data_IF_696789357521
#
_entry.id   IF_696789357521
#
_cell.length_a   1.000
_cell.length_b   1.000
_cell.length_c   1.000
_cell.angle_alpha   90.00
_cell.angle_beta   90.00
_cell.angle_gamma   90.00
#
_symmetry.space_group_name_H-M   'P 1'
#
loop_
_entity.id
_entity.type
_entity.pdbx_description
1 polymer ?
#
# COMPACT_ATOMS: atom_id res chain seq x y z
N UNK A 1 7.22 33.85 23.45
CA UNK A 1 6.75 32.62 23.87
C UNK A 1 6.04 31.87 23.34
N UNK A 2 6.78 31.21 22.10
CA UNK A 2 5.98 30.52 20.63
C UNK A 2 5.17 28.98 21.19
N UNK A 3 4.26 29.03 21.49
CA UNK A 3 3.56 27.99 21.53
C UNK A 3 3.83 26.77 20.10
N UNK A 4 4.93 25.93 19.72
CA UNK A 4 4.84 24.96 18.73
C UNK A 4 3.42 23.82 18.72
N UNK A 5 2.66 23.97 17.95
CA UNK A 5 1.73 22.78 17.99
C UNK A 5 2.15 22.01 17.36
N UNK A 6 2.49 20.79 18.47
CA UNK A 6 3.02 19.53 17.63
C UNK A 6 2.07 18.89 17.07
N UNK A 7 2.02 18.33 16.08
CA UNK A 7 1.39 17.37 14.84
C UNK A 7 1.53 16.00 15.49
N UNK A 8 0.39 15.61 15.88
CA UNK A 8 0.33 14.30 16.77
C UNK A 8 0.20 13.45 15.49
N UNK A 9 -0.38 13.43 14.37
CA UNK A 9 -0.34 12.46 13.09
C UNK A 9 0.85 12.14 12.19
N UNK A 10 1.71 12.80 12.59
CA UNK A 10 3.11 12.87 11.94
C UNK A 10 3.88 11.30 13.31
N UNK A 11 3.81 11.53 14.75
CA UNK A 11 4.39 11.05 15.03
C UNK A 11 3.93 9.47 15.14
N UNK A 12 2.70 9.45 14.89
CA UNK A 12 2.02 8.32 14.73
C UNK A 12 2.12 7.55 13.67
N UNK A 13 2.71 8.02 12.35
CA UNK A 13 3.01 7.30 11.25
C UNK A 13 4.53 7.03 11.58
N UNK A 14 5.29 7.83 12.22
CA UNK A 14 6.83 7.69 12.43
C UNK A 14 6.90 6.49 13.59
N UNK A 15 5.87 6.39 14.35
CA UNK A 15 5.66 5.25 15.27
C UNK A 15 4.84 3.75 14.51
N UNK A 16 4.33 3.68 13.83
CA UNK A 16 3.53 2.46 13.34
C UNK A 16 5.01 2.24 12.14
N UNK A 17 5.83 3.06 11.74
CA UNK A 17 7.13 3.23 10.87
C UNK A 17 8.04 2.38 11.58
N UNK A 18 8.80 3.23 12.55
CA UNK A 18 9.62 2.33 13.94
C UNK A 18 9.14 1.59 14.74
N UNK A 19 8.04 1.01 14.86
CA UNK A 19 7.08 -0.17 15.63
C UNK A 19 7.07 -1.63 14.74
N UNK A 20 7.39 -1.23 13.25
CA UNK A 20 7.64 -2.83 12.32
C UNK A 20 9.24 -2.86 11.98
N UNK A 21 9.85 -2.00 12.48
CA UNK A 21 11.76 -2.19 12.37
C UNK A 21 11.97 -2.71 13.93
N UNK A 22 12.01 -2.26 14.78
CA UNK A 22 12.07 -3.09 15.92
C UNK A 22 11.73 -4.56 16.35
N UNK A 23 10.92 -4.85 15.96
CA UNK A 23 10.33 -6.32 16.21
C UNK A 23 11.43 -7.72 15.54
N UNK A 24 12.20 -6.79 14.94
CA UNK A 24 13.39 -8.42 14.12
C UNK A 24 14.78 -8.45 15.12
N UNK A 25 14.60 -7.45 16.45
CA UNK A 25 15.97 -7.60 17.01
C UNK A 25 15.63 -7.79 18.90
N UNK A 26 15.77 -9.36 19.21
CA UNK A 26 15.97 -9.59 20.19
C UNK A 26 14.64 -10.59 20.78
N UNK A 27 14.25 -11.71 20.97
CA UNK A 27 14.06 -12.52 22.34
C UNK A 27 13.65 -13.46 21.68
N UNK A 28 13.73 -14.85 22.33
CA UNK A 28 13.92 -16.04 22.27
C UNK A 28 12.44 -17.07 22.54
N UNK A 29 12.13 -17.48 21.75
CA UNK A 29 10.95 -17.63 21.54
C UNK A 29 10.11 -19.27 22.77
N UNK A 30 11.08 -19.64 23.49
CA UNK A 30 10.52 -21.21 23.99
C UNK A 30 9.97 -21.23 25.46
N UNK A 31 10.12 -19.69 25.77
CA UNK A 31 9.01 -19.62 27.18
C UNK A 31 7.66 -19.06 27.56
N UNK A 32 7.49 -18.36 26.22
CA UNK A 32 6.49 -17.19 26.69
C UNK A 32 4.86 -17.82 26.48
N UNK A 33 4.46 -19.62 25.86
CA UNK A 33 3.20 -20.13 25.57
C UNK A 33 2.63 -20.56 26.86
N UNK A 34 3.33 -20.88 28.12
CA UNK A 34 2.50 -21.64 29.32
C UNK A 34 1.85 -20.34 30.31
N UNK A 35 2.33 -19.26 29.98
CA UNK A 35 1.93 -17.89 30.71
C UNK A 35 0.75 -17.66 30.02
N UNK A 36 1.50 -17.66 28.31
CA UNK A 36 -0.27 -16.69 27.65
C UNK A 36 -1.11 -18.29 27.66
N UNK A 37 -1.06 -19.45 27.72
CA UNK A 37 -2.32 -20.08 28.27
C UNK A 37 -2.95 -19.96 29.61
N UNK A 38 -2.13 -19.39 30.26
CA UNK A 38 -2.82 -19.62 31.89
C UNK A 38 -3.10 -17.97 32.02
N UNK A 39 -3.16 -16.98 31.38
CA UNK A 39 -3.70 -15.71 31.01
C UNK A 39 -5.39 -15.86 30.31
N UNK A 40 -4.89 -16.36 29.22
CA UNK A 40 -6.55 -16.85 28.72
C UNK A 40 -7.18 -17.59 29.29
N UNK A 41 -7.00 -18.68 30.08
CA UNK A 41 -8.08 -19.42 31.27
C UNK A 41 -8.28 -18.65 32.15
N UNK A 42 -7.68 -17.59 32.36
CA UNK A 42 -7.94 -16.41 33.62
C UNK A 42 -9.21 -15.76 32.96
N UNK A 43 -8.59 -15.12 31.93
CA UNK A 43 -9.57 -14.04 30.81
C UNK A 43 -10.74 -14.87 30.78
N UNK A 44 -10.81 -15.51 30.15
CA UNK A 44 -11.88 -16.61 29.48
C UNK A 44 -13.07 -16.94 31.04
N UNK A 45 -12.07 -17.16 31.94
CA UNK A 45 -13.53 -17.37 33.58
C UNK A 45 -14.04 -15.47 33.81
N UNK A 46 -13.11 -14.77 33.81
CA UNK A 46 -13.72 -12.86 34.10
C UNK A 46 -15.03 -12.94 33.20
N UNK A 47 -14.34 -13.20 31.91
CA UNK A 47 -15.50 -12.74 30.95
C UNK A 47 -17.01 -13.54 31.23
N UNK A 48 -16.55 -14.88 31.59
CA UNK A 48 -18.02 -15.63 32.27
C UNK A 48 -18.80 -15.03 33.53
N UNK A 49 -18.22 -14.72 34.29
CA UNK A 49 -18.36 -13.97 35.02
C UNK A 49 -19.24 -12.57 35.33
N UNK A 50 -18.88 -11.92 33.78
CA UNK A 50 -19.37 -10.28 33.83
C UNK A 50 -20.70 -10.29 33.20
N UNK A 51 -21.24 -10.91 32.43
CA UNK A 51 -22.75 -10.76 31.23
C UNK A 51 -23.95 -11.22 32.55
N UNK A 52 -24.58 -10.57 32.85
CA UNK A 52 -26.05 -10.43 32.36
C UNK A 52 -26.87 -9.32 32.08
N UNK A 53 -26.33 -8.79 31.43
CA UNK A 53 -27.05 -7.23 30.82
C UNK A 53 -27.44 -7.63 29.08
N UNK A 54 -28.73 -7.81 29.10
CA UNK A 54 -29.35 -7.85 27.54
C UNK A 54 -29.27 -6.58 26.87
N UNK A 55 -27.84 -6.53 26.14
CA UNK A 55 -28.10 -5.86 24.65
C UNK A 55 -28.32 -6.09 23.53
N UNK A 56 -29.52 -5.92 23.03
CA UNK A 56 -29.84 -6.58 21.88
C UNK A 56 -29.09 -5.48 20.74
N UNK A 57 -27.44 -5.71 20.57
CA UNK A 57 -26.80 -5.92 19.48
C UNK A 57 -26.93 -6.66 18.34
N UNK A 58 -27.74 -5.88 17.18
CA UNK A 58 -28.32 -6.15 15.65
C UNK A 58 -26.80 -6.91 15.46
N UNK A 59 -27.08 -7.89 14.54
CA UNK A 59 -25.72 -8.28 14.03
C UNK A 59 -25.06 -7.57 12.58
N UNK A 60 -24.42 -7.34 13.19
CA UNK A 60 -23.82 -6.49 12.21
C UNK A 60 -22.72 -7.56 11.62
N UNK A 61 -23.81 -7.67 10.41
CA UNK A 61 -22.77 -8.58 8.80
C UNK A 61 -21.45 -7.41 9.03
N UNK A 62 -20.00 -8.35 9.16
CA UNK A 62 -18.79 -7.93 9.06
C UNK A 62 -19.03 -7.40 7.38
N UNK A 63 -17.86 -6.41 7.54
CA UNK A 63 -17.91 -5.65 5.63
C UNK A 63 -17.37 -6.33 4.97
N UNK A 64 -17.41 -6.53 3.69
CA UNK A 64 -17.13 -7.06 2.88
C UNK A 64 -15.10 -6.89 2.86
N UNK A 65 -14.31 -8.25 2.67
CA UNK A 65 -13.36 -7.91 2.99
C UNK A 65 -12.44 -8.15 1.27
N UNK A 66 -13.02 -8.52 0.33
CA UNK A 66 -12.28 -9.05 -0.80
C UNK A 66 -11.60 -7.71 -1.78
N UNK A 67 -12.06 -6.18 -1.33
CA UNK A 67 -11.29 -5.44 -2.30
C UNK A 67 -10.11 -5.16 -1.21
N UNK A 68 -9.75 -5.69 -0.06
CA UNK A 68 -8.35 -5.30 0.99
C UNK A 68 -7.78 -6.67 0.66
N UNK A 69 -8.23 -8.18 -0.11
CA UNK A 69 -7.20 -9.10 -0.02
C UNK A 69 -6.90 -8.92 -1.58
N UNK A 70 -7.62 -8.21 -2.33
CA UNK A 70 -6.91 -7.86 -4.21
C UNK A 70 -6.11 -6.68 -3.81
N UNK A 71 -5.85 -6.42 -3.27
CA UNK A 71 -4.98 -5.07 -3.29
C UNK A 71 -3.45 -5.74 -2.35
N UNK A 72 -3.63 -6.57 -1.40
CA UNK A 72 -2.52 -7.50 -0.93
C UNK A 72 -2.17 -8.52 -1.69
N UNK A 73 -3.27 -9.21 -2.48
CA UNK A 73 -2.53 -10.01 -3.71
C UNK A 73 -1.81 -9.49 -4.71
N UNK A 74 -2.16 -8.30 -5.06
CA UNK A 74 -1.45 -7.21 -6.29
C UNK A 74 0.01 -6.99 -5.52
N UNK A 75 0.05 -6.60 -4.50
CA UNK A 75 0.95 -6.41 -4.33
C UNK A 75 1.95 -7.11 -3.77
N UNK A 76 1.81 -8.47 -3.47
CA UNK A 76 2.14 -9.38 -3.06
C UNK A 76 3.00 -9.87 -4.45
N UNK A 77 2.26 -9.98 -5.84
CA UNK A 77 2.74 -10.22 -7.19
C UNK A 77 3.65 -9.40 -7.35
N UNK A 78 3.47 -8.11 -7.35
CA UNK A 78 4.77 -6.91 -7.16
C UNK A 78 6.10 -7.19 -6.99
N UNK A 79 5.73 -7.47 -5.52
CA UNK A 79 7.12 -7.69 -4.91
C UNK A 79 7.72 -9.39 -5.07
N UNK A 80 7.39 -9.84 -5.21
CA UNK A 80 7.40 -11.46 -5.78
C UNK A 80 8.16 -11.05 -7.25
N UNK A 81 7.18 -10.76 -8.05
CA UNK A 81 8.02 -10.46 -9.31
C UNK A 81 9.59 -9.61 -9.36
N UNK A 82 9.04 -8.45 -8.88
CA UNK A 82 10.31 -7.32 -8.86
C UNK A 82 11.95 -8.75 -7.98
N UNK A 83 11.03 -9.42 -6.50
CA UNK A 83 12.45 -10.30 -6.01
C UNK A 83 13.11 -11.31 -7.32
N UNK A 84 12.12 -12.28 -7.80
CA UNK A 84 12.52 -12.97 -8.76
C UNK A 84 12.92 -12.43 -10.02
N UNK A 85 12.84 -11.52 -10.39
CA UNK A 85 13.25 -10.46 -11.66
C UNK A 85 14.61 -10.20 -11.28
N UNK A 86 15.06 -9.37 -9.97
CA UNK A 86 16.38 -9.55 -9.24
C UNK A 86 17.16 -10.68 -9.12
N UNK A 87 16.58 -11.17 -8.56
CA UNK A 87 17.30 -12.40 -7.89
C UNK A 87 18.25 -13.46 -9.49
N UNK A 88 17.44 -13.74 -10.37
CA UNK A 88 17.77 -14.02 -11.79
C UNK A 88 17.86 -13.21 -12.81
N UNK A 89 18.30 -12.14 -12.56
CA UNK A 89 18.63 -11.14 -13.33
C UNK A 89 20.08 -11.39 -14.16
N UNK A 90 21.00 -12.39 -13.82
CA UNK A 90 22.49 -12.79 -14.47
C UNK A 90 22.05 -14.01 -15.06
N UNK A 91 21.12 -14.72 -15.06
CA UNK A 91 20.80 -16.24 -15.32
C UNK A 91 21.31 -16.38 -17.13
N UNK A 92 19.94 -15.34 -17.79
CA UNK A 92 20.20 -15.47 -19.63
C UNK A 92 19.39 -14.15 -20.19
N UNK A 93 20.09 -13.86 -20.95
CA UNK A 93 19.46 -12.40 -21.64
C UNK A 93 18.11 -12.82 -21.88
N UNK A 94 17.58 -13.54 -22.56
CA UNK A 94 16.26 -13.97 -23.01
C UNK A 94 14.99 -13.74 -21.04
N UNK A 95 15.42 -14.61 -20.28
CA UNK A 95 14.79 -14.64 -19.05
C UNK A 95 14.67 -13.28 -18.37
N UNK A 96 15.82 -12.95 -18.26
CA UNK A 96 15.95 -11.16 -18.00
C UNK A 96 15.17 -10.14 -18.59
N UNK A 97 14.90 -10.14 -19.80
CA UNK A 97 13.93 -9.47 -20.80
C UNK A 97 12.33 -10.02 -20.16
N UNK A 98 12.32 -11.09 -20.08
CA UNK A 98 10.78 -11.88 -19.97
C UNK A 98 10.02 -11.22 -18.24
N UNK A 99 11.24 -11.24 -17.54
CA UNK A 99 11.14 -11.36 -16.17
C UNK A 99 10.79 -9.71 -15.65
N UNK A 100 12.01 -9.07 -16.56
CA UNK A 100 11.88 -7.70 -16.36
C UNK A 100 10.35 -7.13 -16.65
N UNK A 101 9.90 -7.42 -17.99
CA UNK A 101 8.60 -6.88 -17.94
C UNK A 101 7.45 -7.51 -16.87
N UNK A 102 7.32 -8.72 -16.50
CA UNK A 102 7.03 -9.39 -15.03
C UNK A 102 6.93 -8.54 -14.43
N UNK A 103 8.00 -7.61 -13.81
CA UNK A 103 8.40 -7.03 -12.77
C UNK A 103 7.75 -5.74 -13.26
N UNK A 104 7.54 -4.77 -14.13
CA UNK A 104 7.06 -3.79 -14.45
C UNK A 104 5.28 -4.20 -14.85
N UNK A 105 4.48 -5.17 -15.06
CA UNK A 105 3.83 -5.81 -15.33
C UNK A 105 3.29 -5.71 -13.31
N UNK A 106 3.88 -5.61 -12.75
CA UNK A 106 3.82 -6.17 -11.05
C UNK A 106 3.18 -4.85 -10.72
N UNK A 107 4.25 -3.75 -10.95
CA UNK A 107 4.07 -2.57 -10.94
C UNK A 107 2.82 -1.73 -10.93
N UNK A 108 2.15 -2.32 -11.86
CA UNK A 108 1.10 -1.77 -12.95
C UNK A 108 -0.73 -2.49 -11.88
N UNK A 109 -0.02 -4.03 -11.85
CA UNK A 109 -1.31 -4.80 -10.53
C UNK A 109 -1.25 -4.17 -9.59
N UNK A 110 -0.22 -3.76 -8.96
CA UNK A 110 -0.41 -2.95 -7.46
C UNK A 110 -0.68 -1.55 -7.29
N UNK A 111 -0.41 -1.11 -8.53
CA UNK A 111 -1.68 0.21 -8.75
C UNK A 111 -3.17 -0.30 -9.18
N UNK A 112 -3.58 -0.70 -9.58
CA UNK A 112 -4.58 -1.08 -10.23
C UNK A 112 -5.12 -1.69 -8.84
N UNK A 113 -5.02 -2.68 -7.91
CA UNK A 113 -5.80 -3.68 -6.91
C UNK A 113 -5.50 -2.36 -5.79
N UNK A 114 -4.73 -1.19 -5.62
CA UNK A 114 -4.83 -0.55 -4.65
C UNK A 114 -5.95 0.42 -4.75
N UNK A 115 -6.48 0.45 -5.94
CA UNK A 115 -7.71 1.36 -5.81
C UNK A 115 -8.65 0.69 -5.59
N UNK A 116 -9.00 -0.75 -5.70
CA UNK A 116 -10.15 -1.40 -4.51
C UNK A 116 -10.70 -1.09 -3.59
N UNK A 117 -9.58 -0.87 -2.67
CA UNK A 117 -10.17 -0.68 -0.81
C UNK A 117 -10.62 0.87 -1.02
N UNK A 118 -9.60 1.61 -1.35
CA UNK A 118 -10.56 3.05 -0.89
C UNK A 118 -12.25 3.34 -1.90
N UNK A 119 -12.10 2.76 -2.92
CA UNK A 119 -12.91 3.20 -3.94
C UNK A 119 -14.06 2.44 -3.37
N UNK A 120 -13.94 1.31 -2.77
CA UNK A 120 -15.20 0.46 -2.96
C UNK A 120 -15.68 0.63 -1.22
N UNK A 121 -14.99 1.07 -0.14
CA UNK A 121 -15.50 1.23 0.94
C UNK A 121 -15.88 2.68 1.54
N UNK A 122 -15.05 3.33 0.32
CA UNK A 122 -16.23 5.19 0.59
C UNK A 122 -17.01 4.68 -0.46
N UNK A 123 -17.30 4.67 -1.47
CA UNK A 123 -18.24 4.55 -2.26
C UNK A 123 -19.26 3.15 -2.18
N UNK A 124 -19.25 2.67 -1.08
CA UNK A 124 -20.29 1.69 -1.29
C UNK A 124 -21.51 1.54 -1.02
N UNK A 125 -22.14 3.14 -0.98
CA UNK A 125 -23.09 3.53 -0.54
C UNK A 125 -24.21 4.23 -1.74
N UNK A 126 -23.07 4.24 -3.02
CA UNK A 126 -23.50 4.93 -4.01
C UNK A 126 -22.54 4.09 -4.88
N UNK A 127 -22.86 2.95 -5.56
CA UNK A 127 -22.58 1.87 -6.65
C UNK A 127 -22.21 2.61 -7.86
N UNK A 128 -22.49 3.57 -8.49
CA UNK A 128 -22.34 4.18 -10.03
C UNK A 128 -20.65 4.46 -9.90
N UNK A 129 -20.67 5.05 -8.84
CA UNK A 129 -19.13 5.48 -9.13
C UNK A 129 -17.93 4.48 -8.28
N UNK A 130 -18.21 3.49 -7.96
CA UNK A 130 -16.92 2.37 -7.46
C UNK A 130 -16.83 2.06 -9.36
N UNK A 131 -18.31 1.57 -9.86
CA UNK A 131 -17.64 1.05 -11.21
C UNK A 131 -16.98 2.02 -12.19
N UNK A 132 -17.69 3.22 -12.72
CA UNK A 132 -16.56 4.25 -13.15
C UNK A 132 -15.38 4.42 -12.81
N UNK A 133 -14.65 4.23 -11.40
CA UNK A 133 -13.37 4.81 -11.10
C UNK A 133 -12.69 3.25 -11.09
N UNK A 134 -13.17 2.07 -10.38
CA UNK A 134 -12.32 0.81 -10.59
C UNK A 134 -12.39 0.82 -12.24
N UNK A 135 -13.76 0.04 -13.27
CA UNK A 135 -13.46 0.26 -14.32
C UNK A 135 -12.28 1.08 -15.08
N UNK A 136 -12.02 2.49 -14.92
CA UNK A 136 -11.46 3.54 -15.58
C UNK A 136 -10.08 3.13 -14.97
N UNK A 137 -9.39 2.48 -13.89
CA UNK A 137 -8.08 2.26 -13.59
C UNK A 137 -7.87 0.98 -14.13
N UNK A 138 -8.79 0.18 -14.05
CA UNK A 138 -8.32 -1.14 -14.48
C UNK A 138 -8.25 -1.08 -16.62
N UNK A 139 -9.24 -0.23 -17.11
CA UNK A 139 -8.80 -0.08 -18.82
C UNK A 139 -7.35 0.59 -18.60
N UNK A 140 -6.99 1.78 -18.04
CA UNK A 140 -6.22 2.35 -17.63
C UNK A 140 -4.66 1.71 -17.56
N UNK A 141 -4.69 0.59 -16.56
CA UNK A 141 -3.66 -0.07 -16.07
C UNK A 141 -3.50 -1.38 -17.60
N UNK A 142 -4.62 -2.33 -17.70
CA UNK A 142 -4.46 -2.93 -18.66
C UNK A 142 -3.75 -2.19 -19.93
N UNK A 143 -4.29 -1.11 -20.80
CA UNK A 143 -3.01 -1.01 -21.58
C UNK A 143 -1.85 -0.70 -21.56
N UNK A 144 -1.18 0.03 -19.88
CA UNK A 144 -0.39 0.09 -19.71
C UNK A 144 0.61 -1.20 -19.59
N UNK A 145 0.07 -2.29 -19.09
CA UNK A 145 0.36 -3.61 -19.68
C UNK A 145 0.79 -4.11 -20.26
N UNK A 146 -0.40 -4.07 -21.61
CA UNK A 146 0.08 -4.55 -23.00
C UNK A 146 0.92 -3.55 -23.44
N UNK A 147 0.99 -2.49 -23.41
CA UNK A 147 2.15 -1.53 -23.94
C UNK A 147 3.42 -1.95 -23.06
N UNK A 148 3.74 -2.30 -21.53
CA UNK A 148 5.19 -2.57 -21.11
C UNK A 148 5.24 -3.93 -21.59
N UNK A 149 4.54 -4.79 -21.92
CA UNK A 149 4.51 -6.36 -22.38
C UNK A 149 5.32 -6.37 -23.69
N UNK A 150 5.01 -5.02 -24.56
CA UNK A 150 5.43 -4.68 -25.78
C UNK A 150 7.30 -4.36 -25.72
N UNK A 151 7.48 -5.93 -26.44
CA UNK A 151 9.21 -5.66 -26.51
C UNK A 151 10.02 -4.02 -27.19
N UNK A 152 9.33 -3.75 -27.81
CA UNK A 152 9.93 -2.35 -28.32
C UNK A 152 9.70 -1.20 -26.92
N UNK A 153 8.49 -1.25 -26.68
CA UNK A 153 8.45 0.09 -25.40
C UNK A 153 9.31 -0.18 -24.25
N UNK A 154 9.52 -1.73 -23.83
CA UNK A 154 10.32 -2.03 -22.38
C UNK A 154 11.43 -1.79 -22.98
N UNK A 155 12.18 -1.44 -23.89
CA UNK A 155 13.28 -0.90 -23.97
C UNK A 155 14.48 0.20 -22.86
N UNK A 156 15.15 -0.07 -22.68
CA UNK A 156 16.19 1.30 -21.58
C UNK A 156 15.99 2.59 -22.11
N UNK A 157 15.32 3.10 -23.31
CA UNK A 157 15.13 4.11 -24.06
C UNK A 157 14.15 4.81 -23.70
N UNK A 158 12.82 3.85 -23.51
CA UNK A 158 11.46 4.27 -23.11
C UNK A 158 11.27 4.70 -21.57
N UNK A 159 12.52 4.98 -20.64
CA UNK A 159 12.18 4.65 -19.53
C UNK A 159 11.50 5.74 -18.48
N UNK A 160 11.68 7.15 -19.20
CA UNK A 160 10.53 8.29 -19.00
C UNK A 160 9.44 8.11 -19.55
N UNK A 161 8.88 7.38 -20.32
CA UNK A 161 7.58 7.06 -20.95
C UNK A 161 7.13 5.94 -20.13
N UNK A 162 7.65 5.39 -19.15
CA UNK A 162 7.21 3.92 -18.41
C UNK A 162 6.97 5.09 -17.42
N UNK A 163 7.82 5.59 -16.80
CA UNK A 163 7.38 6.70 -16.06
C UNK A 163 6.29 7.71 -15.79
N UNK A 164 5.76 7.91 -17.16
CA UNK A 164 4.83 8.71 -17.44
C UNK A 164 3.36 7.86 -17.35
N UNK A 165 3.58 6.52 -17.88
CA UNK A 165 2.40 5.63 -17.63
C UNK A 165 2.27 5.44 -16.37
N UNK A 166 3.22 5.15 -15.25
CA UNK A 166 2.58 5.04 -14.34
C UNK A 166 2.41 5.99 -13.26
N UNK A 167 2.65 7.49 -13.63
CA UNK A 167 2.59 8.62 -13.13
C UNK A 167 0.84 9.08 -13.44
N UNK A 168 0.65 9.13 -14.69
CA UNK A 168 -0.82 9.15 -14.98
C UNK A 168 -1.87 8.57 -14.59
N UNK A 169 -1.38 6.78 -14.10
CA UNK A 169 -2.26 5.94 -13.35
C UNK A 169 -2.20 6.94 -12.00
N UNK A 170 -1.52 7.04 -10.78
CA UNK A 170 -1.57 8.24 -10.19
C UNK A 170 -2.02 8.95 -10.32
N UNK A 171 -1.49 9.83 -11.16
CA UNK A 171 -2.46 11.33 -11.04
C UNK A 171 -4.23 10.76 -10.94
N UNK A 172 -4.45 9.73 -11.46
CA UNK A 172 -5.43 9.67 -11.97
C UNK A 172 -6.58 8.82 -10.71
N UNK A 173 -6.18 8.65 -9.65
CA UNK A 173 -6.18 8.87 -8.17
C UNK A 173 -6.91 10.43 -7.55
N UNK A 174 -6.23 11.63 -8.44
CA UNK A 174 -6.51 12.71 -7.69
C UNK A 174 -8.00 13.09 -7.41
N UNK A 175 -8.66 12.44 -9.17
CA UNK A 175 -10.05 12.74 -9.01
C UNK A 175 -10.76 11.60 -7.87
N UNK A 176 -11.05 10.81 -8.17
CA UNK A 176 -11.81 10.25 -6.74
C UNK A 176 -11.19 10.65 -5.57
N UNK A 177 -10.29 10.86 -4.92
CA UNK A 177 -9.79 11.76 -3.71
C UNK A 177 -10.01 12.62 -3.37
N UNK A 178 -10.63 13.84 -4.57
CA UNK A 178 -11.21 14.88 -4.10
C UNK A 178 -12.72 14.57 -4.44
N UNK A 179 -13.20 13.75 -5.10
CA UNK A 179 -14.85 13.48 -5.21
C UNK A 179 -14.74 12.53 -3.12
N UNK A 180 -14.09 11.42 -2.91
CA UNK A 180 -14.26 10.94 -1.69
C UNK A 180 -14.16 11.94 -0.57
N UNK A 181 -13.32 12.83 -0.83
CA UNK A 181 -13.20 14.19 0.16
C UNK A 181 -14.24 14.72 0.42
N UNK A 182 -14.98 15.32 -0.57
CA UNK A 182 -16.52 16.16 -0.82
C UNK A 182 -17.47 15.06 0.12
N UNK A 183 -17.83 14.10 -0.89
CA UNK A 183 -18.81 13.12 -0.39
C UNK A 183 -18.66 12.54 1.12
N UNK A 184 -17.75 12.33 1.87
CA UNK A 184 -17.12 11.98 3.35
C UNK A 184 -16.76 13.18 4.14
N UNK A 185 -17.41 14.49 3.81
CA UNK A 185 -16.98 15.80 4.68
C UNK A 185 -17.11 15.75 5.71
N UNK A 186 -18.46 14.84 5.88
CA UNK A 186 -18.71 14.66 7.92
C UNK A 186 -17.81 13.45 8.79
N UNK A 187 -16.80 12.66 7.85
CA UNK A 187 -16.75 11.54 8.21
C UNK A 187 -15.55 12.11 9.02
N UNK A 188 -15.02 11.60 10.56
CA UNK A 188 -14.56 11.82 11.61
C UNK A 188 -12.59 11.03 11.15
N UNK A 189 -12.91 10.28 10.48
CA UNK A 189 -11.98 9.35 10.05
C UNK A 189 -10.92 9.85 8.65
N UNK A 190 -11.69 10.73 8.12
CA UNK A 190 -11.27 10.91 6.42
C UNK A 190 -10.14 11.93 6.77
N UNK A 191 -9.68 12.62 7.56
CA UNK A 191 -8.42 13.79 7.84
C UNK A 191 -6.90 12.30 8.06
N UNK A 192 -7.56 11.70 8.57
CA UNK A 192 -6.01 10.41 9.33
C UNK A 192 -6.48 9.48 7.55
N UNK A 193 -7.17 8.95 6.79
CA UNK A 193 -7.04 8.09 5.67
C UNK A 193 -6.31 8.98 4.76
N UNK A 194 -7.15 10.20 4.59
CA UNK A 194 -6.25 11.37 3.54
C UNK A 194 -4.59 11.43 4.01
N UNK A 195 -4.35 11.49 5.55
CA UNK A 195 -2.84 11.56 5.44
C UNK A 195 -2.40 10.41 5.06
N UNK A 196 -2.75 9.25 5.49
CA UNK A 196 -2.10 7.98 4.95
C UNK A 196 -2.03 8.24 3.54
N UNK A 197 -2.79 7.92 2.55
CA UNK A 197 -2.77 8.12 1.22
C UNK A 197 -2.03 9.08 0.67
N UNK A 198 -1.76 10.29 1.43
CA UNK A 198 -0.35 11.48 1.15
C UNK A 198 0.28 11.32 1.24
N UNK A 199 0.62 10.13 2.30
CA UNK A 199 1.68 9.63 2.81
C UNK A 199 2.70 8.76 1.56
N UNK A 200 1.59 8.03 1.10
CA UNK A 200 1.32 6.90 -0.20
C UNK A 200 1.93 7.57 -1.42
N UNK A 201 1.37 8.85 -1.46
CA UNK A 201 1.74 9.31 -2.88
C UNK A 201 3.26 9.97 -2.42
N UNK A 202 3.55 10.79 -1.32
CA UNK A 202 4.64 11.34 -1.17
C UNK A 202 5.75 9.83 -1.38
N UNK A 203 6.01 8.91 -1.05
CA UNK A 203 6.76 8.10 -1.25
C UNK A 203 6.76 7.75 -2.61
N UNK A 204 5.53 7.26 -3.50
CA UNK A 204 5.65 6.94 -4.71
C UNK A 204 6.40 8.22 -5.45
N UNK A 205 6.22 9.20 -5.14
CA UNK A 205 6.15 10.58 -5.87
C UNK A 205 8.15 10.33 -6.20
N UNK A 206 8.43 10.81 -4.84
CA UNK A 206 9.97 10.67 -4.72
C UNK A 206 10.69 9.11 -4.96
N UNK A 207 10.10 8.02 -5.26
CA UNK A 207 11.14 6.39 -5.65
C UNK A 207 11.17 7.13 -6.88
N UNK A 208 10.05 7.66 -7.46
CA UNK A 208 10.25 7.77 -8.93
C UNK A 208 11.14 8.68 -9.59
N UNK A 209 10.74 9.88 -8.65
CA UNK A 209 12.51 10.71 -8.76
C UNK A 209 13.87 10.00 -8.54
N UNK A 210 13.60 9.54 -7.33
CA UNK A 210 14.92 8.62 -7.21
C UNK A 210 15.41 8.10 -8.93
N UNK A 211 14.64 6.93 -9.17
CA UNK A 211 14.69 6.09 -10.26
C UNK A 211 15.00 6.81 -11.43
N UNK A 212 14.16 7.66 -11.70
CA UNK A 212 14.24 8.70 -12.68
C UNK A 212 15.89 9.39 -13.02
N UNK A 213 16.10 9.82 -12.21
CA UNK A 213 17.00 10.89 -11.88
C UNK A 213 18.15 10.08 -11.86
N UNK A 214 18.27 9.03 -11.32
CA UNK A 214 19.76 7.67 -11.05
C UNK A 214 20.67 8.75 -10.06
N UNK A 215 19.94 9.52 -9.01
CA UNK A 215 20.54 10.07 -7.77
C UNK A 215 20.83 9.37 -6.82
N UNK A 216 21.76 9.11 -6.04
CA UNK A 216 23.03 9.37 -6.30
C UNK A 216 24.04 8.84 -6.87
N UNK A 217 23.66 7.91 -7.73
CA UNK A 217 25.06 7.19 -8.30
C UNK A 217 25.30 7.94 -9.42
N UNK A 218 24.80 8.77 -10.51
CA UNK A 218 24.94 9.71 -11.15
C UNK A 218 26.06 10.89 -11.03
N UNK A 219 25.72 10.94 -9.52
CA UNK A 219 26.64 12.30 -9.17
C UNK A 219 28.21 11.63 -8.76
N UNK A 220 28.00 10.20 -8.28
CA UNK A 220 29.18 9.46 -8.05
C UNK A 220 29.53 8.28 -8.35
N UNK A 221 29.67 7.78 -9.74
CA UNK A 221 29.76 6.86 -9.89
C UNK A 221 30.72 6.08 -9.41
N UNK A 222 30.78 4.87 -9.03
CA UNK A 222 31.41 3.50 -8.27
C UNK A 222 30.95 3.83 -6.81
N UNK A 223 30.60 4.57 -6.01
CA UNK A 223 30.45 4.82 -4.65
C UNK A 223 29.07 4.00 -4.19
N UNK A 224 28.11 3.66 -4.91
CA UNK A 224 26.68 3.34 -4.87
C UNK A 224 26.72 2.23 -5.18
N UNK A 225 27.85 1.27 -5.57
CA UNK A 225 27.69 0.16 -6.30
C UNK A 225 26.60 -1.00 -5.71
N UNK A 226 26.61 -1.12 -4.42
CA UNK A 226 26.68 -2.27 -3.88
C UNK A 226 25.49 -2.03 -3.03
N UNK A 227 25.13 -0.32 -2.52
CA UNK A 227 24.35 0.15 -1.50
C UNK A 227 23.79 1.49 -1.64
N UNK A 228 22.94 2.08 -1.53
CA UNK A 228 22.50 3.12 -1.61
C UNK A 228 22.32 3.79 -3.25
N UNK A 229 22.26 3.20 -4.22
CA UNK A 229 21.80 3.56 -5.45
C UNK A 229 20.10 3.68 -5.64
N UNK A 230 19.57 4.51 -6.34
CA UNK A 230 18.58 4.83 -7.00
C UNK A 230 17.34 3.77 -7.03
N UNK A 231 17.80 2.76 -7.50
CA UNK A 231 16.81 1.92 -7.78
C UNK A 231 16.85 1.28 -6.33
N UNK A 232 17.76 0.98 -5.48
CA UNK A 232 17.24 0.46 -4.21
C UNK A 232 16.23 1.14 -3.30
N UNK A 233 16.75 2.88 -3.33
CA UNK A 233 16.35 3.99 -2.57
C UNK A 233 14.51 3.55 -2.86
N UNK A 234 14.40 3.33 -4.37
CA UNK A 234 13.04 3.34 -5.04
C UNK A 234 12.00 2.17 -4.47
N UNK A 235 12.83 0.61 -4.26
CA UNK A 235 12.14 -0.26 -4.02
C UNK A 235 11.76 -0.27 -2.64
N UNK A 236 12.75 0.39 -1.27
CA UNK A 236 12.41 0.55 0.15
C UNK A 236 11.43 1.64 -0.08
N UNK A 237 11.05 3.57 -0.70
CA UNK A 237 10.13 4.08 -1.08
C UNK A 237 8.89 3.25 -1.48
N UNK A 238 8.72 2.26 -2.07
CA UNK A 238 7.67 1.53 -2.68
C UNK A 238 7.20 1.06 -1.52
N UNK A 239 8.10 0.15 -1.09
CA UNK A 239 7.67 -0.51 0.30
C UNK A 239 6.58 0.37 1.67
N UNK A 240 7.32 1.34 1.26
CA UNK A 240 6.92 2.14 2.87
C UNK A 240 5.49 2.37 2.06
N UNK A 241 5.02 3.25 0.56
CA UNK A 241 3.78 3.43 0.28
C UNK A 241 2.92 2.68 0.27
N UNK A 242 3.26 1.46 0.05
CA UNK A 242 2.30 -0.31 0.41
C UNK A 242 1.79 -0.15 1.78
N UNK A 243 2.71 0.00 2.52
CA UNK A 243 2.42 0.28 4.19
C UNK A 243 1.30 1.23 4.52
N UNK A 244 2.29 2.38 4.17
CA UNK A 244 0.96 3.52 4.22
C UNK A 244 -0.53 3.46 3.53
N UNK A 245 -0.76 2.62 2.64
CA UNK A 245 -1.75 2.17 2.17
C UNK A 245 -2.49 1.21 2.53
N UNK A 246 -1.86 0.68 3.13
CA UNK A 246 -2.48 -0.70 4.16
C UNK A 246 -2.63 0.47 5.49
N UNK A 247 -1.89 0.92 6.13
CA UNK A 247 -2.32 1.65 6.83
C UNK A 247 -4.12 2.48 7.02
N UNK A 248 -4.33 3.22 5.76
CA UNK A 248 -5.48 3.96 4.99
C UNK A 248 -6.67 2.54 4.64
N UNK A 249 -5.99 1.30 4.37
CA UNK A 249 -7.09 0.34 4.07
C UNK A 249 -7.52 0.09 5.39
N UNK A 250 -6.76 -0.22 5.92
CA UNK A 250 -7.70 -0.73 7.49
C UNK A 250 -8.49 0.67 8.28
N UNK A 251 -8.26 1.55 8.57
CA UNK A 251 -8.76 2.89 8.61
C UNK A 251 -9.99 3.04 7.85
N UNK A 252 -10.24 2.21 6.69
CA UNK A 252 -11.51 2.25 5.92
C UNK A 252 -12.31 0.82 6.35
N UNK A 253 -11.26 -0.38 6.61
CA UNK A 253 -12.45 -1.88 7.27
C UNK A 253 -12.83 -1.41 8.49
N UNK A 254 -12.40 -1.08 9.19
CA UNK A 254 -12.83 -0.53 10.80
C UNK A 254 -13.82 0.64 10.71
N UNK A 255 -13.91 1.81 10.00
CA UNK A 255 -14.86 2.52 9.98
C UNK A 255 -16.20 2.09 9.62
N UNK A 256 -16.05 0.97 8.28
CA UNK A 256 -17.16 0.55 7.62
C UNK A 256 -17.69 -0.85 8.39
N UNK A 257 -17.06 -1.49 9.27
CA UNK A 257 -17.52 -2.75 9.53
C UNK A 257 -17.89 -2.12 11.39
N UNK A 258 -17.90 -0.71 11.85
CA UNK A 258 -18.82 -0.08 12.43
C UNK A 258 -20.19 0.36 12.33
N UNK A 259 -19.99 1.55 11.04
CA UNK A 259 -21.19 2.40 10.41
C UNK A 259 -22.00 1.56 9.22
N UNK A 260 -21.57 0.46 8.84
CA UNK A 260 -21.99 -0.07 7.64
C UNK A 260 -22.14 1.40 6.87
N UNK A 261 -23.13 0.73 5.43
CA UNK A 261 -23.79 2.09 4.80
C UNK A 261 -24.18 3.13 4.78
#
# INVERSE_FOLDING_TARGET
MANLLELPQVADLITFLTRSFLINGHTNVSYDSEDLFLGITNLVNLRQITTPESDVTLPVTPVTRWPFYVFLGGSLFCLLSSSVCHLFSCHSHHLNLTLLRLDYAGITTMIITSFFPPIYYIFQCDPQWHFVYLGGITALGLFTILTLLSPTLSTSKFRAFRALLFTSMGLFGVVPGIHASIVNWSNPRRNVTLAYESAMAIFYLTGTMFYVTRIPERLKPGWFDIAGHSHQIFHVLVVMGALAHYGASLVFLEWRDRNGC
#
